data_IF_700412745502
#
_entry.id   IF_700412745502
#
_cell.length_a   1.000
_cell.length_b   1.000
_cell.length_c   1.000
_cell.angle_alpha   90.00
_cell.angle_beta   90.00
_cell.angle_gamma   90.00
#
_symmetry.space_group_name_H-M   'P 1'
#
loop_
_entity.id
_entity.type
_entity.pdbx_description
1 polymer ?
2 water ?
#
# COMPACT_ATOMS: atom_id res chain seq x y z
N UNK A 1 20.32 -20.66 8.34
CA UNK A 1 19.61 -19.51 8.96
C UNK A 1 18.25 -19.23 8.32
N UNK A 2 17.27 -18.89 9.15
CA UNK A 2 16.00 -18.28 8.73
C UNK A 2 16.23 -17.10 7.80
N UNK A 3 15.44 -16.97 6.74
CA UNK A 3 15.62 -15.82 5.86
C UNK A 3 15.19 -14.51 6.51
N UNK A 4 15.80 -13.40 6.09
CA UNK A 4 15.51 -12.10 6.67
C UNK A 4 14.19 -11.58 6.11
N UNK A 5 13.62 -10.56 6.75
CA UNK A 5 12.44 -9.90 6.22
C UNK A 5 12.65 -9.48 4.76
N UNK A 6 13.78 -8.82 4.48
CA UNK A 6 14.05 -8.40 3.11
C UNK A 6 14.03 -9.57 2.12
N UNK A 7 14.72 -10.65 2.47
CA UNK A 7 14.78 -11.84 1.63
C UNK A 7 13.40 -12.42 1.38
N UNK A 8 12.57 -12.45 2.42
CA UNK A 8 11.25 -13.08 2.31
C UNK A 8 10.33 -12.22 1.44
N UNK A 9 10.38 -10.92 1.64
CA UNK A 9 9.58 -10.01 0.80
C UNK A 9 10.06 -10.14 -0.64
N UNK A 10 11.37 -10.25 -0.82
CA UNK A 10 11.94 -10.43 -2.15
C UNK A 10 11.36 -11.67 -2.86
N UNK A 11 11.21 -12.76 -2.12
CA UNK A 11 10.66 -14.00 -2.66
C UNK A 11 9.20 -13.81 -3.03
N UNK A 12 8.47 -13.06 -2.22
CA UNK A 12 7.09 -12.76 -2.56
C UNK A 12 6.95 -11.90 -3.81
N UNK A 13 7.78 -10.87 -3.93
CA UNK A 13 7.86 -10.11 -5.18
C UNK A 13 8.03 -11.03 -6.38
N UNK A 14 8.98 -11.96 -6.28
CA UNK A 14 9.25 -12.86 -7.42
C UNK A 14 8.02 -13.72 -7.74
N UNK A 15 7.39 -14.24 -6.69
CA UNK A 15 6.21 -15.11 -6.82
C UNK A 15 5.08 -14.36 -7.52
N UNK A 16 4.81 -13.13 -7.09
CA UNK A 16 3.69 -12.37 -7.62
C UNK A 16 3.99 -11.92 -9.06
N UNK A 17 5.23 -11.50 -9.29
CA UNK A 17 5.66 -11.11 -10.62
C UNK A 17 5.43 -12.26 -11.60
N UNK A 18 5.80 -13.47 -11.17
CA UNK A 18 5.69 -14.64 -12.02
C UNK A 18 4.23 -15.02 -12.31
N UNK A 19 3.35 -14.93 -11.32
CA UNK A 19 1.91 -15.09 -11.55
C UNK A 19 1.39 -14.14 -12.63
N UNK A 20 1.83 -12.88 -12.59
CA UNK A 20 1.40 -11.91 -13.58
C UNK A 20 1.91 -12.30 -14.97
N UNK A 21 3.19 -12.62 -15.03
CA UNK A 21 3.83 -12.95 -16.30
C UNK A 21 3.24 -14.20 -16.96
N UNK A 22 2.80 -15.14 -16.13
CA UNK A 22 2.27 -16.41 -16.62
C UNK A 22 0.82 -16.30 -17.08
N UNK A 23 0.17 -15.19 -16.74
CA UNK A 23 -1.18 -14.92 -17.26
C UNK A 23 -2.29 -15.37 -16.33
N UNK A 24 -1.95 -15.67 -15.08
CA UNK A 24 -2.94 -16.26 -14.17
C UNK A 24 -3.21 -15.39 -12.94
N UNK A 25 -2.71 -14.15 -12.95
CA UNK A 25 -2.77 -13.37 -11.71
C UNK A 25 -4.22 -13.08 -11.29
N UNK A 26 -5.11 -12.87 -12.26
CA UNK A 26 -6.50 -12.52 -11.95
C UNK A 26 -7.21 -13.60 -11.11
N UNK A 27 -6.77 -14.86 -11.24
CA UNK A 27 -7.37 -15.95 -10.45
C UNK A 27 -6.45 -16.47 -9.34
N UNK A 28 -5.38 -15.74 -9.04
CA UNK A 28 -4.36 -16.22 -8.10
C UNK A 28 -4.33 -15.48 -6.77
N UNK A 29 -5.42 -14.81 -6.40
CA UNK A 29 -5.39 -14.01 -5.18
C UNK A 29 -5.18 -14.88 -3.94
N UNK A 30 -5.82 -16.05 -3.93
CA UNK A 30 -5.69 -16.92 -2.75
C UNK A 30 -4.28 -17.50 -2.69
N UNK A 31 -3.72 -17.81 -3.85
CA UNK A 31 -2.37 -18.38 -3.90
C UNK A 31 -1.33 -17.39 -3.38
N UNK A 32 -1.53 -16.13 -3.73
CA UNK A 32 -0.66 -15.04 -3.28
C UNK A 32 -0.76 -14.85 -1.77
N UNK A 33 -1.98 -14.87 -1.23
CA UNK A 33 -2.13 -14.76 0.22
C UNK A 33 -1.40 -15.94 0.89
N UNK A 34 -1.60 -17.14 0.37
CA UNK A 34 -0.97 -18.32 0.97
C UNK A 34 0.55 -18.23 0.95
N UNK A 35 1.11 -17.69 -0.13
CA UNK A 35 2.56 -17.60 -0.23
C UNK A 35 3.08 -16.55 0.74
N UNK A 36 2.35 -15.44 0.86
CA UNK A 36 2.74 -14.40 1.82
C UNK A 36 2.72 -14.95 3.24
N UNK A 37 1.70 -15.74 3.54
CA UNK A 37 1.60 -16.39 4.86
C UNK A 37 2.75 -17.38 5.07
N UNK A 38 3.10 -18.16 4.04
CA UNK A 38 4.18 -19.15 4.19
C UNK A 38 5.49 -18.46 4.51
N UNK A 39 5.67 -17.30 3.89
CA UNK A 39 6.88 -16.51 4.03
C UNK A 39 6.87 -15.58 5.25
N UNK A 40 5.78 -15.61 6.00
CA UNK A 40 5.58 -14.74 7.17
C UNK A 40 5.81 -13.27 6.82
N UNK A 41 5.24 -12.83 5.70
CA UNK A 41 5.22 -11.42 5.32
C UNK A 41 3.82 -11.03 4.87
N UNK A 42 2.83 -11.57 5.57
CA UNK A 42 1.47 -11.31 5.16
C UNK A 42 1.14 -9.82 5.01
N UNK A 43 1.57 -9.02 5.98
CA UNK A 43 1.16 -7.61 6.00
C UNK A 43 1.76 -6.86 4.82
N UNK A 44 2.83 -7.38 4.24
CA UNK A 44 3.51 -6.69 3.12
C UNK A 44 2.85 -7.00 1.77
N UNK A 45 1.92 -7.95 1.79
CA UNK A 45 1.20 -8.31 0.58
C UNK A 45 0.76 -7.13 -0.28
N UNK A 46 0.03 -6.17 0.30
CA UNK A 46 -0.36 -5.02 -0.53
C UNK A 46 0.77 -4.22 -1.19
N UNK A 47 1.92 -4.10 -0.54
CA UNK A 47 3.03 -3.37 -1.16
C UNK A 47 3.52 -4.11 -2.40
N UNK A 48 3.64 -5.44 -2.31
CA UNK A 48 4.01 -6.23 -3.48
C UNK A 48 2.97 -6.13 -4.60
N UNK A 49 1.70 -6.28 -4.26
CA UNK A 49 0.63 -6.15 -5.25
C UNK A 49 0.69 -4.80 -5.96
N UNK A 50 0.90 -3.71 -5.21
CA UNK A 50 0.91 -2.41 -5.88
C UNK A 50 2.04 -2.35 -6.89
N UNK A 51 3.20 -2.87 -6.52
CA UNK A 51 4.38 -2.76 -7.39
C UNK A 51 4.16 -3.55 -8.68
N UNK A 52 3.50 -4.69 -8.54
CA UNK A 52 3.29 -5.59 -9.67
C UNK A 52 2.11 -5.16 -10.54
N UNK A 53 1.04 -4.67 -9.90
CA UNK A 53 -0.25 -4.50 -10.57
C UNK A 53 -0.61 -3.07 -10.95
N UNK A 54 -0.10 -2.09 -10.21
CA UNK A 54 -0.51 -0.69 -10.38
C UNK A 54 0.48 0.12 -11.22
N UNK A 55 -0.04 0.93 -12.14
CA UNK A 55 0.77 1.95 -12.78
C UNK A 55 -0.08 3.21 -12.92
N UNK A 56 0.08 3.92 -14.03
CA UNK A 56 -0.67 5.15 -14.16
C UNK A 56 -2.18 4.88 -14.28
N UNK A 57 -2.56 3.64 -14.59
CA UNK A 57 -3.96 3.24 -14.65
C UNK A 57 -4.49 2.72 -13.30
N UNK A 58 -3.86 3.15 -12.21
CA UNK A 58 -4.16 2.62 -10.88
C UNK A 58 -5.65 2.65 -10.56
N UNK A 59 -6.34 3.68 -11.03
CA UNK A 59 -7.74 3.81 -10.65
C UNK A 59 -8.62 2.68 -11.20
N UNK A 60 -8.41 2.31 -12.46
CA UNK A 60 -9.01 1.09 -13.05
C UNK A 60 -8.57 -0.19 -12.35
N UNK A 61 -7.32 -0.20 -11.90
CA UNK A 61 -6.71 -1.42 -11.39
C UNK A 61 -7.22 -1.72 -9.97
N UNK A 62 -7.54 -0.66 -9.24
CA UNK A 62 -8.16 -0.83 -7.92
C UNK A 62 -9.48 -1.58 -8.05
N UNK A 63 -10.28 -1.24 -9.06
CA UNK A 63 -11.54 -1.94 -9.26
C UNK A 63 -11.27 -3.40 -9.63
N UNK A 64 -10.40 -3.60 -10.62
CA UNK A 64 -10.12 -4.94 -11.14
C UNK A 64 -9.59 -5.89 -10.07
N UNK A 65 -8.73 -5.38 -9.20
CA UNK A 65 -7.98 -6.23 -8.27
C UNK A 65 -8.45 -6.05 -6.83
N UNK A 66 -9.65 -5.50 -6.66
CA UNK A 66 -10.17 -5.26 -5.31
C UNK A 66 -10.07 -6.52 -4.44
N UNK A 67 -10.48 -7.66 -4.98
CA UNK A 67 -10.48 -8.91 -4.22
C UNK A 67 -9.07 -9.29 -3.75
N UNK A 68 -8.07 -9.10 -4.61
CA UNK A 68 -6.69 -9.41 -4.23
C UNK A 68 -6.23 -8.61 -3.02
N UNK A 69 -6.58 -7.33 -3.02
CA UNK A 69 -6.18 -6.44 -1.94
C UNK A 69 -7.03 -6.67 -0.71
N UNK A 70 -8.31 -6.91 -0.92
CA UNK A 70 -9.23 -6.99 0.22
C UNK A 70 -8.81 -8.14 1.11
N UNK A 71 -8.32 -9.22 0.51
CA UNK A 71 -7.98 -10.41 1.28
C UNK A 71 -6.87 -10.10 2.27
N UNK A 72 -5.97 -9.18 1.89
CA UNK A 72 -4.91 -8.72 2.79
C UNK A 72 -5.38 -7.63 3.75
N UNK A 73 -6.14 -6.66 3.24
CA UNK A 73 -6.44 -5.44 4.00
C UNK A 73 -7.55 -5.58 5.03
N UNK A 74 -8.48 -6.49 4.78
CA UNK A 74 -9.63 -6.66 5.66
C UNK A 74 -9.20 -6.96 7.10
N UNK A 75 -9.61 -6.10 8.02
CA UNK A 75 -9.30 -6.23 9.45
C UNK A 75 -7.81 -6.37 9.72
N UNK A 76 -7.00 -5.71 8.89
CA UNK A 76 -5.55 -5.75 9.05
C UNK A 76 -4.94 -4.37 8.83
N UNK A 77 -4.82 -3.58 9.89
CA UNK A 77 -4.37 -2.19 9.74
C UNK A 77 -2.92 -2.12 9.27
N UNK A 78 -2.14 -3.14 9.62
CA UNK A 78 -0.75 -3.20 9.18
C UNK A 78 -0.67 -3.33 7.67
N UNK A 79 -1.48 -4.23 7.11
CA UNK A 79 -1.53 -4.44 5.68
C UNK A 79 -2.01 -3.17 4.99
N UNK A 80 -2.97 -2.49 5.60
CA UNK A 80 -3.42 -1.22 5.06
C UNK A 80 -2.34 -0.14 5.00
N UNK A 81 -1.48 -0.12 6.00
CA UNK A 81 -0.38 0.84 6.00
C UNK A 81 0.57 0.52 4.85
N UNK A 82 0.80 -0.77 4.59
CA UNK A 82 1.66 -1.17 3.46
C UNK A 82 1.02 -0.83 2.12
N UNK A 83 -0.30 -0.94 2.03
CA UNK A 83 -0.99 -0.43 0.84
C UNK A 83 -0.69 1.05 0.62
N UNK A 84 -0.78 1.85 1.67
CA UNK A 84 -0.46 3.28 1.56
C UNK A 84 0.99 3.54 1.13
N UNK A 85 1.94 2.79 1.67
CA UNK A 85 3.32 2.93 1.19
C UNK A 85 3.43 2.52 -0.27
N UNK A 86 2.69 1.47 -0.64
CA UNK A 86 2.61 1.09 -2.04
C UNK A 86 2.10 2.22 -2.90
N UNK A 87 1.07 2.92 -2.43
CA UNK A 87 0.55 4.03 -3.19
C UNK A 87 1.62 5.12 -3.34
N UNK A 88 2.34 5.42 -2.26
CA UNK A 88 3.41 6.41 -2.33
C UNK A 88 4.36 6.07 -3.48
N UNK A 89 4.70 4.79 -3.56
CA UNK A 89 5.66 4.31 -4.56
C UNK A 89 5.11 4.40 -5.98
N UNK A 90 3.83 4.08 -6.15
CA UNK A 90 3.23 4.23 -7.49
C UNK A 90 3.21 5.68 -7.96
N UNK A 91 2.79 6.57 -7.07
CA UNK A 91 2.84 8.00 -7.37
C UNK A 91 4.25 8.46 -7.75
N UNK A 92 5.25 8.00 -7.01
CA UNK A 92 6.64 8.34 -7.33
C UNK A 92 7.03 7.97 -8.77
N UNK A 93 6.54 6.83 -9.24
CA UNK A 93 6.84 6.39 -10.60
C UNK A 93 6.06 7.15 -11.68
N UNK A 94 4.95 7.77 -11.30
CA UNK A 94 4.03 8.40 -12.25
C UNK A 94 3.57 9.77 -11.71
N UNK A 95 4.52 10.61 -11.31
CA UNK A 95 4.19 11.82 -10.56
C UNK A 95 3.32 12.81 -11.32
N UNK A 96 3.71 13.11 -12.56
CA UNK A 96 2.96 14.07 -13.37
C UNK A 96 1.50 13.64 -13.50
N UNK A 97 1.28 12.34 -13.62
CA UNK A 97 -0.05 11.79 -13.85
C UNK A 97 -0.86 11.72 -12.55
N UNK A 98 -0.20 11.31 -11.47
CA UNK A 98 -0.92 10.83 -10.29
C UNK A 98 -0.99 11.80 -9.10
N UNK A 99 -0.07 12.76 -9.02
CA UNK A 99 0.00 13.62 -7.83
C UNK A 99 -1.33 14.34 -7.59
N UNK A 100 -1.92 14.88 -8.65
CA UNK A 100 -3.19 15.60 -8.51
C UNK A 100 -4.36 14.68 -8.16
N UNK A 101 -4.18 13.39 -8.38
CA UNK A 101 -5.30 12.44 -8.22
C UNK A 101 -5.35 11.84 -6.82
N UNK A 102 -4.40 12.21 -5.96
CA UNK A 102 -4.26 11.52 -4.67
C UNK A 102 -5.57 11.44 -3.87
N UNK A 103 -6.29 12.57 -3.69
CA UNK A 103 -7.48 12.47 -2.85
C UNK A 103 -8.55 11.56 -3.44
N UNK A 104 -8.65 11.54 -4.76
CA UNK A 104 -9.62 10.69 -5.45
C UNK A 104 -9.26 9.21 -5.41
N UNK A 105 -7.98 8.91 -5.54
CA UNK A 105 -7.49 7.53 -5.40
C UNK A 105 -7.75 7.06 -3.96
N UNK A 106 -7.44 7.91 -2.99
CA UNK A 106 -7.70 7.55 -1.59
C UNK A 106 -9.18 7.25 -1.38
N UNK A 107 -10.05 8.11 -1.92
CA UNK A 107 -11.48 7.87 -1.79
C UNK A 107 -11.87 6.53 -2.41
N UNK A 108 -11.32 6.22 -3.58
CA UNK A 108 -11.63 4.94 -4.21
C UNK A 108 -11.18 3.73 -3.38
N UNK A 109 -10.02 3.84 -2.76
CA UNK A 109 -9.52 2.77 -1.91
C UNK A 109 -10.38 2.63 -0.67
N UNK A 110 -10.70 3.76 -0.05
CA UNK A 110 -11.63 3.79 1.09
C UNK A 110 -12.98 3.17 0.74
N UNK A 111 -13.54 3.58 -0.39
CA UNK A 111 -14.85 3.08 -0.81
C UNK A 111 -14.86 1.58 -1.12
N UNK A 112 -13.72 1.06 -1.55
CA UNK A 112 -13.55 -0.37 -1.84
C UNK A 112 -13.24 -1.17 -0.56
N UNK A 113 -13.27 -0.49 0.58
CA UNK A 113 -12.96 -1.12 1.87
C UNK A 113 -11.52 -1.60 2.04
N UNK A 114 -10.59 -0.96 1.33
CA UNK A 114 -9.19 -1.33 1.41
C UNK A 114 -8.39 -0.54 2.43
N UNK A 115 -8.96 0.57 2.90
CA UNK A 115 -8.30 1.42 3.89
C UNK A 115 -9.35 1.89 4.88
N UNK A 116 -9.05 1.77 6.16
CA UNK A 116 -9.91 2.34 7.19
C UNK A 116 -9.61 3.81 7.48
N UNK A 117 -10.64 4.54 7.89
CA UNK A 117 -10.48 5.96 8.18
C UNK A 117 -9.29 6.26 9.09
N UNK A 118 -9.14 5.49 10.17
CA UNK A 118 -8.14 5.81 11.19
C UNK A 118 -6.72 5.54 10.68
N UNK A 119 -6.58 4.55 9.82
CA UNK A 119 -5.30 4.26 9.19
C UNK A 119 -4.88 5.38 8.25
N UNK A 120 -5.82 5.90 7.47
CA UNK A 120 -5.51 7.00 6.55
C UNK A 120 -5.11 8.29 7.29
N UNK A 121 -5.90 8.65 8.30
CA UNK A 121 -5.58 9.80 9.14
C UNK A 121 -4.21 9.62 9.78
N UNK A 122 -3.96 8.47 10.39
CA UNK A 122 -2.67 8.22 11.04
C UNK A 122 -1.51 8.40 10.07
N UNK A 123 -1.65 7.80 8.89
CA UNK A 123 -0.60 7.84 7.88
C UNK A 123 -0.33 9.27 7.44
N UNK A 124 -1.39 10.04 7.32
CA UNK A 124 -1.28 11.45 6.92
C UNK A 124 -0.49 12.30 7.91
N UNK A 125 -0.53 11.92 9.19
CA UNK A 125 0.10 12.70 10.25
C UNK A 125 1.55 12.32 10.52
N UNK A 126 2.00 11.19 9.98
CA UNK A 126 3.31 10.65 10.32
C UNK A 126 4.36 10.93 9.25
N UNK A 127 5.62 10.97 9.66
CA UNK A 127 6.71 11.21 8.73
C UNK A 127 6.78 10.11 7.67
N UNK A 128 7.54 10.37 6.62
CA UNK A 128 7.87 9.35 5.63
C UNK A 128 8.55 8.15 6.29
N UNK A 129 8.10 6.96 5.92
CA UNK A 129 8.76 5.73 6.32
C UNK A 129 9.83 5.33 5.28
N UNK A 130 10.29 6.31 4.50
CA UNK A 130 11.49 6.16 3.68
C UNK A 130 11.30 5.46 2.33
N UNK A 131 10.05 5.20 1.96
CA UNK A 131 9.79 4.58 0.67
C UNK A 131 10.09 5.55 -0.46
N UNK A 132 9.66 6.79 -0.26
CA UNK A 132 9.91 7.84 -1.24
C UNK A 132 10.61 9.02 -0.59
N UNK A 133 11.10 9.93 -1.42
CA UNK A 133 11.74 11.17 -0.99
C UNK A 133 10.86 11.87 0.04
N UNK A 134 11.47 12.45 1.08
CA UNK A 134 10.73 13.24 2.08
C UNK A 134 9.88 14.32 1.41
N UNK A 135 10.44 14.98 0.41
CA UNK A 135 9.72 16.04 -0.30
C UNK A 135 8.45 15.52 -0.98
N UNK A 136 8.55 14.37 -1.64
CA UNK A 136 7.35 13.80 -2.26
C UNK A 136 6.34 13.33 -1.21
N UNK A 137 6.84 12.73 -0.14
CA UNK A 137 5.96 12.25 0.93
C UNK A 137 5.13 13.42 1.44
N UNK A 138 5.80 14.55 1.62
CA UNK A 138 5.13 15.78 2.07
C UNK A 138 4.05 16.22 1.09
N UNK A 139 4.39 16.18 -0.20
CA UNK A 139 3.48 16.67 -1.22
C UNK A 139 2.26 15.75 -1.30
N UNK A 140 2.49 14.44 -1.26
CA UNK A 140 1.37 13.49 -1.25
C UNK A 140 0.39 13.79 -0.11
N UNK A 141 0.92 14.08 1.07
CA UNK A 141 0.07 14.35 2.22
C UNK A 141 -0.68 15.68 2.12
N UNK A 142 -0.06 16.68 1.51
CA UNK A 142 -0.79 17.91 1.20
C UNK A 142 -1.96 17.65 0.26
N UNK A 143 -1.70 16.88 -0.80
CA UNK A 143 -2.74 16.56 -1.76
C UNK A 143 -3.86 15.72 -1.14
N UNK A 144 -3.52 14.94 -0.11
CA UNK A 144 -4.49 14.13 0.63
C UNK A 144 -5.47 14.96 1.46
N UNK A 145 -5.08 16.19 1.76
CA UNK A 145 -5.79 16.99 2.77
C UNK A 145 -7.30 17.12 2.53
N UNK A 146 -7.72 17.38 1.29
CA UNK A 146 -9.15 17.49 1.03
C UNK A 146 -9.96 16.23 1.37
N UNK A 147 -9.38 15.06 1.13
CA UNK A 147 -10.04 13.81 1.50
C UNK A 147 -10.07 13.59 3.02
N UNK A 148 -8.96 13.92 3.69
CA UNK A 148 -8.88 13.78 5.13
C UNK A 148 -9.96 14.64 5.79
N UNK A 149 -10.10 15.86 5.29
CA UNK A 149 -11.15 16.77 5.76
C UNK A 149 -12.54 16.19 5.50
N UNK A 150 -12.75 15.62 4.31
CA UNK A 150 -14.01 14.97 3.99
C UNK A 150 -14.32 13.85 4.99
N UNK A 151 -13.30 13.06 5.30
CA UNK A 151 -13.40 11.97 6.27
C UNK A 151 -13.84 12.45 7.65
N UNK A 152 -13.22 13.52 8.13
CA UNK A 152 -13.55 14.08 9.43
C UNK A 152 -14.88 14.82 9.38
N UNK A 153 -15.25 15.25 8.18
CA UNK A 153 -16.55 15.85 7.89
C UNK A 153 -16.45 17.35 7.64
N UNK A 154 -16.92 18.26 8.38
CA UNK A 154 -16.75 19.69 8.23
C UNK A 154 -16.18 20.25 9.53
N UNK A 155 -14.86 20.07 9.80
CA UNK A 155 -14.12 20.49 10.99
C UNK A 155 -12.76 19.86 10.90
N UNK A 156 -11.72 20.41 11.57
CA UNK A 156 -10.47 19.70 11.50
C UNK A 156 -9.87 19.60 12.87
N UNK A 157 -9.84 18.37 13.42
CA UNK A 157 -9.23 18.05 14.69
C UNK A 157 -8.17 17.07 14.29
N UNK A 158 -7.12 16.84 15.10
CA UNK A 158 -6.13 15.88 14.67
C UNK A 158 -6.25 14.67 15.51
N UNK A 159 -5.86 13.53 14.92
CA UNK A 159 -5.81 12.26 15.58
C UNK A 159 -4.42 12.12 16.11
N UNK A 160 -4.13 10.92 16.67
CA UNK A 160 -2.83 10.56 17.16
C UNK A 160 -2.89 9.10 17.46
N UNK A 161 -2.10 8.30 16.71
CA UNK A 161 -2.15 6.87 16.83
C UNK A 161 -0.75 6.36 16.92
N UNK A 162 -0.58 5.13 17.43
CA UNK A 162 0.73 4.53 17.43
C UNK A 162 0.62 3.42 16.44
N UNK A 163 1.75 3.02 15.80
CA UNK A 163 1.72 1.96 14.83
C UNK A 163 2.24 0.72 15.49
N UNK A 164 1.94 -0.46 14.90
CA UNK A 164 2.47 -1.70 15.41
C UNK A 164 3.22 -2.33 14.28
N UNK A 165 4.56 -2.19 14.24
CA UNK A 165 5.24 -2.77 13.12
C UNK A 165 6.43 -3.54 13.63
N UNK A 166 6.25 -4.88 13.78
CA UNK A 166 7.12 -5.92 14.31
C UNK A 166 8.36 -6.20 13.50
N UNK A 167 8.20 -6.32 12.16
CA UNK A 167 9.18 -6.64 11.15
C UNK A 167 10.00 -5.42 10.91
N UNK A 168 11.33 -5.27 10.33
CA UNK A 168 11.60 -3.85 10.33
C UNK A 168 11.03 -3.23 9.06
N UNK A 169 10.56 -2.00 9.21
CA UNK A 169 10.21 -1.22 8.05
C UNK A 169 11.39 -1.11 7.08
N UNK A 170 12.60 -0.93 7.60
CA UNK A 170 13.70 -0.58 6.68
C UNK A 170 14.02 -1.77 5.78
N UNK A 171 13.88 -2.97 6.32
CA UNK A 171 14.04 -4.16 5.49
C UNK A 171 13.08 -4.19 4.31
N UNK A 172 11.83 -3.81 4.55
CA UNK A 172 10.84 -3.79 3.48
C UNK A 172 11.18 -2.69 2.50
N UNK A 173 11.69 -1.56 3.01
CA UNK A 173 12.17 -0.51 2.12
C UNK A 173 13.26 -1.03 1.20
N UNK A 174 14.23 -1.77 1.75
CA UNK A 174 15.31 -2.27 0.88
C UNK A 174 14.75 -3.19 -0.20
N UNK A 175 13.82 -4.07 0.18
CA UNK A 175 13.24 -5.00 -0.78
C UNK A 175 12.50 -4.26 -1.89
N UNK A 176 11.75 -3.22 -1.50
CA UNK A 176 10.99 -2.41 -2.46
C UNK A 176 11.93 -1.66 -3.41
N UNK A 177 13.01 -1.12 -2.86
CA UNK A 177 13.93 -0.32 -3.65
C UNK A 177 14.68 -1.21 -4.63
N UNK A 178 14.64 -2.52 -4.40
CA UNK A 178 15.24 -3.46 -5.35
C UNK A 178 14.30 -3.71 -6.51
N UNK A 179 14.75 -4.18 -7.55
#
# INVERSE_FOLDING_TARGET
>A
LERTIEERVNILFDFVKKKKEEGVIDSSDKEIVAEAERLDVKAMGPLVLTEVLFNEKIREQIKKYRRHFLRFCHNNKKAQRYLLHGLECVVAMHQAQLISKIPHILKEMYDADLLEEEVIISWSEKASKKYVSKELAKEIRVKAEPFIKWLKEAEEESSGGEEEDEDENIEVVYSKLESVPKVETVKSDNKDDDIDIDAILEHHHHHH
#
